data_IF_378096399753
#
_entry.id   IF_378096399753
#
_cell.length_a   1.000
_cell.length_b   1.000
_cell.length_c   1.000
_cell.angle_alpha   90.00
_cell.angle_beta   90.00
_cell.angle_gamma   90.00
#
_symmetry.space_group_name_H-M   'P 1'
#
loop_
_entity.id
_entity.type
_entity.pdbx_description
1 polymer ?
#
# COMPACT_ATOMS: atom_id res chain seq x y z
N UNK A 1 11.40 26.75 32.39
CA UNK A 1 9.67 26.78 32.78
C UNK A 1 9.51 27.77 33.27
N UNK A 2 8.17 28.87 33.05
CA UNK A 2 7.74 29.76 34.13
C UNK A 2 6.23 29.18 34.25
N UNK A 3 5.34 29.13 35.58
CA UNK A 3 4.63 29.18 35.59
C UNK A 3 3.66 30.73 35.76
N UNK A 4 2.96 30.98 34.98
CA UNK A 4 1.85 32.61 35.04
C UNK A 4 0.43 32.55 35.25
N UNK A 5 0.09 33.14 35.99
CA UNK A 5 -1.69 33.14 36.39
C UNK A 5 -1.89 32.09 36.44
N UNK A 6 -1.64 30.89 37.14
CA UNK A 6 -1.98 30.31 37.56
C UNK A 6 -2.21 28.64 36.61
N UNK A 7 -2.17 28.82 35.11
CA UNK A 7 -2.94 28.23 34.65
C UNK A 7 -1.41 27.86 33.23
N UNK A 8 -1.04 28.62 33.54
CA UNK A 8 -0.16 28.84 31.59
C UNK A 8 0.95 28.28 32.38
N UNK A 9 1.92 27.89 31.11
CA UNK A 9 3.48 27.41 30.70
C UNK A 9 4.09 28.31 30.43
N UNK A 10 4.96 29.09 30.57
CA UNK A 10 5.85 29.85 29.61
C UNK A 10 7.35 29.09 29.28
N UNK A 11 7.65 28.78 27.83
CA UNK A 11 9.08 27.68 27.86
C UNK A 11 9.81 29.46 26.51
N UNK A 12 10.94 29.08 27.06
CA UNK A 12 11.88 30.28 26.19
C UNK A 12 12.68 29.01 24.98
N UNK A 13 12.28 29.84 23.66
CA UNK A 13 12.58 29.57 22.42
C UNK A 13 14.20 29.63 22.26
N UNK A 14 15.37 28.26 22.08
CA UNK A 14 16.85 28.84 21.66
C UNK A 14 16.74 30.31 20.23
N UNK A 15 17.38 30.92 20.41
CA UNK A 15 17.32 32.14 20.03
C UNK A 15 17.78 32.07 18.13
N UNK A 16 19.17 31.13 18.44
CA UNK A 16 19.79 30.64 17.38
C UNK A 16 18.69 29.76 16.76
N UNK A 17 17.89 29.38 17.17
CA UNK A 17 16.47 28.74 16.35
C UNK A 17 15.90 29.85 15.62
N UNK A 18 15.29 30.40 16.97
CA UNK A 18 14.29 31.52 16.43
C UNK A 18 14.41 32.34 14.98
N UNK A 19 15.40 32.95 15.24
CA UNK A 19 16.36 33.96 14.03
C UNK A 19 16.42 32.60 12.93
N UNK A 20 16.76 31.57 13.36
CA UNK A 20 16.84 31.01 11.78
C UNK A 20 15.78 31.06 10.85
N UNK A 21 14.79 30.35 11.69
CA UNK A 21 13.55 30.01 10.99
C UNK A 21 12.43 31.14 10.72
N UNK A 22 13.21 32.50 11.41
CA UNK A 22 12.11 34.08 11.55
C UNK A 22 11.18 34.19 12.23
N UNK A 23 11.21 33.69 13.67
CA UNK A 23 10.50 34.07 14.54
C UNK A 23 10.70 35.38 15.50
N UNK A 24 9.91 36.05 15.20
CA UNK A 24 10.05 37.52 15.66
C UNK A 24 8.98 37.96 16.81
N UNK A 25 9.11 39.21 17.16
CA UNK A 25 7.96 39.32 18.61
C UNK A 25 7.17 39.49 18.33
N UNK A 26 5.89 39.44 18.57
CA UNK A 26 4.55 38.91 18.37
C UNK A 26 3.90 37.87 17.06
N UNK A 27 4.55 36.96 16.77
CA UNK A 27 4.23 36.14 15.82
C UNK A 27 3.63 35.28 16.53
N UNK A 28 2.80 34.21 16.50
CA UNK A 28 1.98 33.43 16.63
C UNK A 28 2.88 31.89 15.61
N UNK A 29 2.43 30.97 16.83
CA UNK A 29 3.48 29.72 16.48
C UNK A 29 2.29 28.71 16.78
N UNK A 30 2.40 27.73 16.30
CA UNK A 30 1.37 26.36 16.19
C UNK A 30 2.39 25.70 17.60
N UNK A 31 2.03 25.10 18.45
CA UNK A 31 2.36 24.38 19.50
C UNK A 31 1.50 22.77 19.26
N UNK A 32 2.02 22.01 18.79
CA UNK A 32 1.40 20.55 19.10
C UNK A 32 1.74 19.57 20.39
N UNK A 33 1.03 19.10 20.95
CA UNK A 33 1.45 17.91 21.51
C UNK A 33 1.79 16.23 20.55
N UNK A 34 3.21 15.75 20.61
CA UNK A 34 3.18 14.38 20.25
C UNK A 34 2.58 13.42 20.95
N UNK A 35 2.77 12.23 20.35
CA UNK A 35 2.07 10.92 21.15
C UNK A 35 3.55 10.59 22.31
N UNK A 36 4.50 10.98 22.19
CA UNK A 36 5.65 10.54 22.66
C UNK A 36 5.71 11.28 24.13
N UNK A 37 4.63 12.57 24.47
CA UNK A 37 4.77 13.34 24.93
C UNK A 37 5.57 14.89 25.04
N UNK A 38 6.34 15.00 23.68
CA UNK A 38 7.08 15.64 23.22
C UNK A 38 5.70 16.54 22.46
N UNK A 39 6.47 18.02 22.48
CA UNK A 39 5.62 19.46 22.20
C UNK A 39 6.67 19.91 20.79
N UNK A 40 6.27 19.87 19.63
CA UNK A 40 6.57 20.53 18.64
C UNK A 40 5.93 21.92 17.95
N UNK A 41 7.11 22.48 17.90
CA UNK A 41 6.98 24.18 18.02
C UNK A 41 7.37 24.55 16.27
N UNK A 42 6.29 24.75 15.66
CA UNK A 42 6.40 25.22 14.08
C UNK A 42 5.90 26.74 14.19
N UNK A 43 6.82 27.50 13.35
CA UNK A 43 6.93 29.11 12.86
C UNK A 43 5.80 29.01 12.18
N UNK A 44 5.14 28.27 11.21
CA UNK A 44 4.08 28.83 10.60
C UNK A 44 2.66 28.15 10.88
N UNK A 45 2.02 28.99 11.73
CA UNK A 45 0.61 28.70 11.69
C UNK A 45 -0.16 28.62 10.36
N UNK A 46 0.39 29.31 9.65
CA UNK A 46 -0.57 29.45 7.79
C UNK A 46 -0.61 27.83 7.67
N UNK A 47 -1.84 27.55 6.44
CA UNK A 47 -2.39 26.48 6.27
C UNK A 47 -1.08 26.50 5.25
N UNK A 48 -0.54 25.17 4.85
CA UNK A 48 0.62 23.95 3.72
C UNK A 48 0.36 25.00 2.67
N UNK A 49 1.22 25.83 2.24
CA UNK A 49 1.91 26.18 1.31
C UNK A 49 1.77 24.90 -0.07
N UNK A 50 1.18 24.84 -1.13
CA UNK A 50 0.59 23.40 -1.81
C UNK A 50 2.51 23.22 -2.41
N UNK A 51 2.71 21.90 -1.97
CA UNK A 51 3.81 21.73 -3.05
C UNK A 51 4.07 21.50 -4.46
N UNK A 52 4.07 22.20 -4.63
CA UNK A 52 4.34 22.16 -6.60
C UNK A 52 5.80 21.65 -7.20
N UNK A 53 5.29 20.45 -8.41
CA UNK A 53 6.63 20.05 -9.10
C UNK A 53 6.18 20.27 -10.27
N UNK A 54 6.79 21.21 -10.73
CA UNK A 54 7.04 21.10 -12.75
C UNK A 54 8.26 20.19 -12.82
N UNK A 55 7.79 19.30 -14.61
CA UNK A 55 8.14 17.94 -14.54
C UNK A 55 8.07 18.58 -16.40
N UNK A 56 9.36 18.78 -17.18
CA UNK A 56 9.20 18.82 -18.47
C UNK A 56 9.05 17.35 -19.29
N UNK A 57 8.24 17.10 -19.60
CA UNK A 57 7.72 15.49 -20.43
C UNK A 57 8.28 15.40 -22.11
N UNK A 58 8.98 16.75 -22.45
CA UNK A 58 9.22 16.12 -23.55
C UNK A 58 9.49 15.03 -24.29
N UNK A 59 10.48 14.47 -23.78
CA UNK A 59 11.22 12.84 -24.06
C UNK A 59 10.67 11.85 -22.98
N UNK A 60 9.74 12.44 -22.28
CA UNK A 60 8.69 10.92 -22.36
C UNK A 60 7.69 10.37 -22.61
N UNK A 61 7.47 9.13 -22.51
CA UNK A 61 5.97 8.57 -23.37
C UNK A 61 5.85 7.13 -22.63
N UNK A 62 5.07 7.31 -22.45
CA UNK A 62 4.65 5.66 -21.88
C UNK A 62 4.90 5.56 -20.72
N UNK A 63 5.75 4.24 -20.17
CA UNK A 63 5.86 3.91 -18.83
C UNK A 63 6.51 4.49 -18.15
N UNK A 64 7.71 5.37 -19.20
CA UNK A 64 8.50 6.52 -18.68
C UNK A 64 7.90 7.44 -17.90
N UNK A 65 6.94 8.32 -18.66
CA UNK A 65 5.73 9.05 -18.19
C UNK A 65 4.95 8.79 -17.24
N UNK A 66 4.77 7.69 -16.86
CA UNK A 66 3.65 7.08 -15.77
C UNK A 66 4.74 6.79 -14.65
N UNK A 67 5.80 6.32 -14.67
CA UNK A 67 6.54 6.36 -13.61
C UNK A 67 6.78 7.21 -13.04
N UNK A 68 6.80 8.84 -13.74
CA UNK A 68 7.45 9.66 -13.47
C UNK A 68 6.58 10.66 -12.64
N UNK A 69 5.09 10.31 -12.78
CA UNK A 69 4.00 11.43 -12.51
C UNK A 69 4.21 10.66 -10.89
N UNK A 70 3.53 9.08 -11.30
CA UNK A 70 3.96 8.61 -9.99
C UNK A 70 4.80 8.87 -8.89
N UNK A 71 6.22 9.02 -9.51
CA UNK A 71 6.72 9.65 -8.20
C UNK A 71 6.43 10.76 -7.96
N UNK A 72 6.48 11.69 -8.52
CA UNK A 72 5.99 12.78 -8.49
C UNK A 72 4.83 13.09 -7.39
N UNK A 73 3.75 12.26 -7.27
CA UNK A 73 2.44 12.04 -6.39
C UNK A 73 3.28 11.41 -5.34
N UNK A 74 4.44 10.09 -5.59
CA UNK A 74 4.79 9.95 -3.62
C UNK A 74 5.34 10.79 -3.48
N UNK A 75 6.08 11.60 -3.51
CA UNK A 75 7.25 12.58 -2.93
C UNK A 75 5.95 13.66 -2.72
N UNK A 76 5.20 13.56 -2.61
CA UNK A 76 3.83 14.60 -1.84
C UNK A 76 3.63 15.74 -2.39
N UNK A 77 4.02 16.26 -3.63
CA UNK A 77 3.40 17.28 -4.49
C UNK A 77 2.22 17.21 -4.97
N UNK A 78 1.14 18.38 -4.18
CA UNK A 78 -0.27 18.72 -4.28
C UNK A 78 -0.27 19.43 -5.51
N UNK A 79 0.35 19.56 -6.47
CA UNK A 79 0.29 20.14 -7.78
C UNK A 79 1.41 19.54 -8.57
N UNK A 80 1.25 18.97 -9.79
CA UNK A 80 2.21 18.25 -10.58
C UNK A 80 1.47 18.85 -12.26
N UNK A 81 3.15 19.82 -12.49
CA UNK A 81 2.60 21.01 -13.06
C UNK A 81 3.48 19.86 -14.84
N UNK A 82 2.98 19.57 -15.54
CA UNK A 82 3.52 18.57 -17.07
C UNK A 82 3.70 19.51 -18.12
N UNK A 83 4.92 20.25 -18.73
CA UNK A 83 5.12 20.67 -19.67
C UNK A 83 5.82 20.26 -20.97
N UNK A 84 5.90 20.51 -21.90
CA UNK A 84 6.13 20.26 -23.31
C UNK A 84 6.07 21.25 -24.46
N UNK A 85 7.08 21.59 -25.43
CA UNK A 85 6.47 21.88 -26.19
C UNK A 85 5.21 21.73 -27.11
N UNK A 86 4.67 20.52 -27.32
CA UNK A 86 4.06 20.07 -28.07
C UNK A 86 3.41 18.53 -26.50
N UNK A 87 2.51 18.53 -26.41
CA UNK A 87 1.65 17.16 -25.72
C UNK A 87 0.64 16.78 -26.52
N UNK A 88 0.91 15.40 -27.55
CA UNK A 88 0.37 14.61 -28.52
C UNK A 88 -0.95 14.08 -27.38
N UNK A 89 -1.74 13.06 -28.01
CA UNK A 89 -2.99 12.75 -27.77
C UNK A 89 -2.46 11.31 -27.13
N UNK A 90 -1.59 10.37 -27.26
CA UNK A 90 -1.23 9.43 -26.59
C UNK A 90 -0.58 9.69 -25.51
N UNK A 91 0.38 10.76 -25.18
CA UNK A 91 0.67 11.53 -23.75
C UNK A 91 -0.68 11.49 -22.95
N UNK A 92 -1.66 12.34 -23.17
CA UNK A 92 -2.86 12.69 -22.80
C UNK A 92 -3.07 11.94 -22.34
N UNK A 93 -3.54 10.43 -23.22
CA UNK A 93 -3.91 8.71 -23.04
C UNK A 93 -3.22 8.50 -21.02
N UNK A 94 -1.73 8.44 -21.40
CA UNK A 94 -1.22 7.77 -20.21
C UNK A 94 -1.22 9.28 -19.26
N UNK A 95 -1.29 10.25 -19.13
CA UNK A 95 -1.51 11.19 -18.14
C UNK A 95 -2.93 10.93 -17.54
N UNK A 96 -4.37 10.63 -18.28
CA UNK A 96 -5.57 10.35 -18.10
C UNK A 96 -5.49 9.00 -17.19
N UNK A 97 -4.83 8.26 -17.45
CA UNK A 97 -4.77 6.87 -17.05
C UNK A 97 -4.36 6.74 -16.01
N UNK A 98 -2.97 7.48 -15.27
CA UNK A 98 -2.57 7.47 -14.28
C UNK A 98 -3.15 8.71 -13.65
N UNK A 99 -3.97 9.36 -13.65
CA UNK A 99 -4.87 10.22 -12.98
C UNK A 99 -5.48 9.34 -12.22
N UNK A 100 -6.12 8.30 -13.08
CA UNK A 100 -7.37 7.71 -12.66
C UNK A 100 -6.77 6.42 -11.36
N UNK A 101 -5.35 6.19 -11.77
CA UNK A 101 -5.00 5.08 -10.77
C UNK A 101 -4.62 5.84 -9.65
N UNK A 102 -4.20 6.83 -9.28
CA UNK A 102 -3.71 8.30 -7.92
C UNK A 102 -5.25 8.61 -7.62
N UNK A 103 -5.36 7.96 -6.27
CA UNK A 103 -6.48 8.22 -5.57
C UNK A 103 -6.41 9.97 -5.21
N UNK A 104 -7.51 10.46 -5.52
CA UNK A 104 -7.56 12.14 -5.03
C UNK A 104 -7.22 13.45 -6.14
N UNK A 105 -6.61 12.71 -7.39
CA UNK A 105 -6.02 13.13 -8.29
C UNK A 105 -7.22 14.09 -9.62
N UNK A 106 -6.77 15.30 -9.88
CA UNK A 106 -7.61 15.72 -11.33
C UNK A 106 -7.04 16.68 -11.74
N UNK A 107 -6.87 16.12 -13.18
CA UNK A 107 -6.56 17.23 -14.47
C UNK A 107 -7.57 18.65 -14.09
N UNK A 108 -6.62 19.49 -13.84
CA UNK A 108 -7.38 21.01 -13.51
C UNK A 108 -7.21 21.77 -14.57
N UNK A 109 -6.04 22.05 -16.04
CA UNK A 109 -5.66 22.34 -16.76
C UNK A 109 -5.28 21.53 -17.58
N UNK A 110 -5.75 21.76 -18.90
CA UNK A 110 -5.07 20.87 -19.87
C UNK A 110 -5.10 21.31 -21.41
N UNK A 111 -3.75 21.91 -22.13
CA UNK A 111 -3.71 22.47 -23.25
C UNK A 111 -2.76 21.49 -24.06
N UNK A 112 -2.18 22.36 -24.99
CA UNK A 112 -1.40 21.41 -26.11
C UNK A 112 -0.24 21.23 -25.57
N UNK A 113 0.22 21.92 -24.85
CA UNK A 113 1.82 22.45 -24.19
C UNK A 113 1.96 22.37 -22.11
N UNK A 114 1.09 21.85 -21.95
CA UNK A 114 0.84 22.28 -20.49
C UNK A 114 -0.67 20.95 -19.88
N UNK A 115 -0.49 20.25 -19.32
CA UNK A 115 -1.31 19.92 -18.17
C UNK A 115 -0.70 19.76 -16.79
N UNK A 116 -1.87 20.36 -16.26
CA UNK A 116 -1.66 20.55 -14.64
C UNK A 116 -2.43 19.49 -13.86
N UNK A 117 -2.24 18.59 -12.94
CA UNK A 117 -2.40 17.64 -12.06
C UNK A 117 -2.79 18.22 -10.55
N UNK A 118 -3.72 18.30 -9.71
CA UNK A 118 -3.92 18.76 -8.65
C UNK A 118 -4.31 17.66 -7.97
N UNK A 119 -4.02 17.39 -6.73
CA UNK A 119 -4.24 16.58 -5.27
C UNK A 119 -5.12 17.68 -4.72
N UNK A 120 -6.83 16.68 -4.66
CA UNK A 120 -7.57 17.42 -3.71
C UNK A 120 -7.73 16.67 -2.41
N UNK A 121 -7.42 15.44 -1.82
CA UNK A 121 -7.33 14.94 -1.36
C UNK A 121 -6.79 15.41 0.17
N UNK A 122 -7.40 16.02 1.28
CA UNK A 122 -6.80 15.82 2.40
C UNK A 122 -6.32 14.93 3.14
N UNK A 123 -4.88 15.14 3.55
CA UNK A 123 -4.69 13.72 4.28
C UNK A 123 -4.66 13.08 4.87
N UNK A 124 -5.78 14.41 6.23
CA UNK A 124 -6.08 14.03 7.29
C UNK A 124 -7.46 13.06 7.82
N UNK A 125 -7.88 12.81 6.13
CA UNK A 125 -8.99 12.54 5.96
C UNK A 125 -9.29 11.14 5.93
N UNK A 126 -7.44 10.51 5.03
CA UNK A 126 -7.77 8.81 5.23
C UNK A 126 -6.98 8.30 6.19
N UNK A 127 -7.30 7.71 7.04
CA UNK A 127 -6.64 6.70 8.07
C UNK A 127 -5.92 5.49 7.65
N UNK A 128 -4.62 5.74 7.94
CA UNK A 128 -4.03 4.60 6.75
C UNK A 128 -4.20 3.31 7.37
N UNK A 129 -4.78 2.94 8.92
CA UNK A 129 -5.12 1.62 9.36
C UNK A 129 -6.72 1.12 8.61
N UNK A 130 -7.36 2.01 8.35
CA UNK A 130 -8.65 1.52 7.82
C UNK A 130 -8.30 1.10 6.23
N UNK A 131 -7.14 2.19 5.63
CA UNK A 131 -7.05 1.87 4.32
C UNK A 131 -6.06 0.12 3.90
N UNK A 132 -5.31 0.05 4.99
CA UNK A 132 -4.53 -1.23 5.19
C UNK A 132 -5.44 -2.38 5.00
N UNK A 133 -6.06 -2.15 5.62
CA UNK A 133 -7.68 -3.31 6.37
C UNK A 133 -8.21 -3.45 4.85
N UNK A 134 -8.75 -2.69 4.20
CA UNK A 134 -9.76 -2.77 3.04
C UNK A 134 -8.32 -3.25 1.79
N UNK A 135 -7.03 -2.79 1.91
CA UNK A 135 -6.51 -3.15 0.71
C UNK A 135 -6.41 -5.09 0.85
N UNK A 136 -6.34 -5.24 2.56
CA UNK A 136 -6.01 -6.30 2.80
C UNK A 136 -7.47 -7.28 2.14
N UNK A 137 -8.71 -7.11 2.51
CA UNK A 137 -10.29 -7.05 2.60
C UNK A 137 -9.92 -7.83 1.20
N UNK A 138 -9.56 -6.69 0.14
CA UNK A 138 -9.70 -7.08 -1.18
C UNK A 138 -8.53 -8.02 -1.92
N UNK A 139 -7.40 -7.92 -1.67
CA UNK A 139 -6.36 -8.73 -1.97
C UNK A 139 -6.87 -10.19 -1.15
N UNK A 140 -7.23 -10.68 -0.42
CA UNK A 140 -7.90 -11.68 0.52
C UNK A 140 -9.15 -12.07 -0.44
N UNK A 141 -10.39 -11.74 -0.62
CA UNK A 141 -10.97 -11.79 -1.93
C UNK A 141 -10.23 -12.23 -2.97
N UNK A 142 -9.85 -11.12 -3.74
CA UNK A 142 -9.28 -11.86 -4.88
C UNK A 142 -8.52 -12.94 -5.11
N UNK A 143 -7.83 -13.32 -4.44
CA UNK A 143 -7.24 -14.61 -3.78
C UNK A 143 -8.21 -15.71 -3.51
N UNK A 144 -9.14 -15.82 -3.05
CA UNK A 144 -10.56 -16.89 -2.79
C UNK A 144 -10.78 -17.24 -3.92
N UNK A 145 -11.22 -15.70 -4.77
CA UNK A 145 -11.87 -15.95 -6.12
C UNK A 145 -11.44 -16.50 -7.29
N UNK A 146 -9.87 -16.24 -7.34
CA UNK A 146 -9.12 -17.30 -7.90
C UNK A 146 -9.32 -18.33 -8.25
N UNK A 147 -9.09 -18.87 -6.90
CA UNK A 147 -9.32 -20.13 -6.68
C UNK A 147 -10.67 -20.53 -7.06
N UNK A 148 -11.53 -20.04 -6.83
CA UNK A 148 -13.00 -20.90 -7.47
C UNK A 148 -12.90 -20.33 -8.55
N UNK A 149 -12.78 -19.35 -9.34
CA UNK A 149 -12.67 -19.12 -10.69
C UNK A 149 -12.09 -20.86 -11.40
N UNK A 150 -10.67 -21.09 -11.03
CA UNK A 150 -10.47 -22.19 -11.56
C UNK A 150 -11.05 -23.52 -11.39
N UNK A 151 -11.98 -23.28 -10.25
CA UNK A 151 -12.60 -24.80 -9.52
C UNK A 151 -13.91 -24.83 -10.92
N UNK A 152 -14.55 -23.93 -11.21
CA UNK A 152 -15.76 -23.47 -11.34
C UNK A 152 -15.46 -23.61 -13.25
N UNK A 153 -14.24 -22.88 -13.41
CA UNK A 153 -14.05 -22.61 -14.72
C UNK A 153 -14.78 -21.33 -15.21
N UNK A 154 -14.95 -20.78 -14.22
CA UNK A 154 -15.65 -19.30 -13.95
C UNK A 154 -14.56 -18.18 -15.44
N UNK A 155 -14.77 -17.86 -16.08
CA UNK A 155 -14.19 -16.90 -16.68
C UNK A 155 -14.18 -15.31 -16.76
N UNK A 156 -15.55 -15.05 -16.32
CA UNK A 156 -16.14 -13.96 -15.78
C UNK A 156 -15.67 -13.63 -14.19
N UNK A 157 -15.27 -14.38 -12.81
CA UNK A 157 -15.04 -14.28 -11.95
C UNK A 157 -13.60 -14.42 -12.03
N UNK A 158 -12.77 -14.74 -13.15
CA UNK A 158 -11.23 -14.27 -13.38
C UNK A 158 -10.52 -13.01 -13.82
N UNK A 159 -11.83 -12.68 -14.69
CA UNK A 159 -11.60 -11.28 -15.17
C UNK A 159 -11.92 -9.95 -14.39
N UNK A 160 -13.01 -10.52 -13.33
CA UNK A 160 -13.24 -9.26 -11.97
C UNK A 160 -11.72 -9.35 -11.15
N UNK A 161 -11.33 -10.70 -10.46
CA UNK A 161 -10.37 -10.79 -10.27
C UNK A 161 -9.36 -9.88 -10.83
N UNK A 162 -8.63 -10.00 -11.90
CA UNK A 162 -7.62 -9.57 -12.80
C UNK A 162 -8.19 -7.62 -12.87
N UNK A 163 -9.09 -7.19 -12.83
CA UNK A 163 -9.73 -5.59 -12.12
C UNK A 163 -9.52 -4.62 -11.64
N UNK A 164 -9.99 -6.37 -10.12
CA UNK A 164 -9.62 -5.53 -8.59
C UNK A 164 -8.08 -5.00 -8.31
N UNK A 165 -7.51 -5.88 -8.91
CA UNK A 165 -5.49 -5.39 -8.73
C UNK A 165 -5.15 -4.06 -8.95
N UNK A 166 -6.17 -3.28 -9.84
CA UNK A 166 -5.97 -1.81 -9.77
C UNK A 166 -6.51 -1.10 -8.60
N UNK A 167 -7.22 -1.63 -7.84
CA UNK A 167 -8.29 -0.75 -6.60
C UNK A 167 -6.91 -1.29 -5.49
N UNK A 168 -6.25 -2.56 -5.24
CA UNK A 168 -5.07 -2.91 -4.90
C UNK A 168 -3.86 -1.87 -4.59
N UNK A 169 -3.39 -1.64 -6.09
CA UNK A 169 -2.35 -0.70 -6.49
C UNK A 169 -2.80 0.57 -5.60
N UNK A 170 -3.91 1.40 -6.13
CA UNK A 170 -4.07 2.52 -5.55
C UNK A 170 -4.32 2.89 -4.12
N UNK A 171 -4.83 1.41 -3.15
CA UNK A 171 -4.76 1.67 -2.00
C UNK A 171 -2.82 2.20 -1.86
N UNK A 172 -2.43 1.13 -2.19
CA UNK A 172 -0.94 0.97 -2.03
C UNK A 172 -0.01 2.31 -2.52
N UNK A 173 -0.34 2.75 -3.01
CA UNK A 173 0.05 4.26 -3.36
C UNK A 173 -0.39 5.54 -2.77
N UNK A 174 -1.69 5.37 -2.13
CA UNK A 174 -2.38 6.14 -1.21
C UNK A 174 -1.35 5.88 0.22
N UNK A 175 -1.01 4.86 0.81
CA UNK A 175 -0.65 4.37 2.09
C UNK A 175 1.02 4.56 1.95
N UNK A 176 1.29 4.94 0.84
CA UNK A 176 3.21 5.29 0.17
C UNK A 176 3.34 6.61 0.15
N UNK A 177 2.08 7.42 0.07
CA UNK A 177 2.08 8.97 -0.17
C UNK A 177 2.10 8.92 1.12
N UNK A 178 1.20 8.80 1.69
CA UNK A 178 0.77 9.25 3.07
C UNK A 178 1.92 9.55 3.81
N UNK A 179 2.87 7.90 4.20
CA UNK A 179 3.42 7.31 4.89
C UNK A 179 4.93 8.66 4.74
N UNK A 180 5.65 8.51 3.59
CA UNK A 180 6.11 10.00 3.00
C UNK A 180 6.09 11.12 4.10
N UNK A 181 5.06 11.83 3.79
CA UNK A 181 4.66 12.75 4.09
C UNK A 181 4.52 13.50 5.57
N UNK A 182 4.51 11.96 6.27
CA UNK A 182 4.51 11.73 8.03
C UNK A 182 6.33 11.79 8.04
N UNK A 183 7.02 10.96 7.13
CA UNK A 183 8.70 10.96 7.45
C UNK A 183 9.02 12.57 7.43
N UNK A 184 8.33 13.17 5.90
CA UNK A 184 8.92 14.71 5.88
C UNK A 184 8.74 15.36 6.70
N UNK A 185 7.94 15.32 7.74
CA UNK A 185 7.45 16.04 8.47
C UNK A 185 6.20 17.18 7.65
N UNK A 186 5.87 16.97 6.66
CA UNK A 186 4.73 17.80 5.70
C UNK A 186 3.48 17.15 5.78
N UNK A 187 3.29 15.99 6.39
CA UNK A 187 2.01 15.55 7.15
C UNK A 187 1.49 15.73 8.23
N UNK A 188 0.15 16.10 8.19
CA UNK A 188 -0.32 16.26 9.72
C UNK A 188 -0.79 14.96 10.10
N UNK A 189 0.06 14.05 10.95
CA UNK A 189 -0.89 13.27 11.84
C UNK A 189 -1.96 13.34 12.56
N UNK A 190 -2.87 13.92 12.48
CA UNK A 190 -4.24 14.05 12.93
C UNK A 190 -4.96 12.69 13.38
N UNK A 191 -4.46 11.53 13.37
CA UNK A 191 -4.69 10.52 13.68
C UNK A 191 -3.92 10.74 15.44
N UNK A 192 -4.98 10.78 16.42
CA UNK A 192 -3.63 11.53 17.97
C UNK A 192 -3.67 10.02 18.00
N UNK A 193 -3.80 8.71 17.61
CA UNK A 193 -3.67 7.70 18.06
C UNK A 193 -2.47 6.50 17.29
N UNK A 194 -1.75 7.26 16.58
CA UNK A 194 -1.00 6.62 15.83
C UNK A 194 0.68 6.89 16.08
N UNK A 195 1.09 6.07 16.33
CA UNK A 195 2.83 6.58 16.28
C UNK A 195 3.15 6.69 14.77
N UNK A 196 4.36 7.09 14.91
CA UNK A 196 5.03 6.94 13.42
C UNK A 196 5.69 5.61 12.91
N UNK A 197 5.87 4.73 14.23
CA UNK A 197 6.46 3.54 14.35
C UNK A 197 5.36 2.47 13.83
N UNK A 198 4.21 2.74 14.30
CA UNK A 198 2.88 1.97 13.54
C UNK A 198 2.94 2.58 12.08
N UNK A 199 2.73 3.77 12.26
CA UNK A 199 2.81 3.80 10.67
C UNK A 199 3.79 3.16 9.68
N UNK A 200 4.51 3.26 9.90
CA UNK A 200 5.83 2.59 9.33
C UNK A 200 5.60 0.81 9.43
N UNK A 201 5.05 0.37 10.44
CA UNK A 201 4.35 -1.51 10.39
C UNK A 201 3.71 -1.33 9.40
N UNK A 202 2.38 -0.58 9.11
CA UNK A 202 1.38 -0.63 8.14
C UNK A 202 2.15 -0.42 6.83
N UNK A 203 2.82 0.40 6.97
CA UNK A 203 3.80 1.02 5.15
C UNK A 203 4.17 -0.11 4.98
N UNK A 204 5.02 -1.09 6.07
CA UNK A 204 5.72 -2.21 5.44
C UNK A 204 4.95 -3.74 5.14
N UNK A 205 3.69 -3.66 5.89
CA UNK A 205 2.72 -4.60 5.70
C UNK A 205 2.10 -4.63 4.23
N UNK A 206 2.37 -2.96 3.90
CA UNK A 206 1.20 -2.84 2.60
C UNK A 206 2.15 -3.88 1.38
N UNK A 207 2.74 -4.01 1.40
CA UNK A 207 3.74 -4.42 0.21
C UNK A 207 3.41 -6.18 0.26
N UNK A 208 3.63 -6.54 1.23
CA UNK A 208 3.48 -8.40 0.89
C UNK A 208 2.16 -8.19 1.03
N UNK A 209 0.65 -7.35 1.24
CA UNK A 209 -0.26 -7.32 1.01
C UNK A 209 -0.59 -7.30 -1.02
N UNK A 210 -0.02 -6.64 -1.37
CA UNK A 210 -0.24 -6.12 -2.86
C UNK A 210 0.47 -7.14 -3.57
N UNK A 211 1.43 -8.12 -3.12
CA UNK A 211 1.78 -9.17 -3.58
C UNK A 211 1.13 -9.99 -3.49
N UNK A 212 0.11 -10.55 -2.47
CA UNK A 212 -0.81 -10.96 -1.88
C UNK A 212 -1.82 -11.45 -3.71
N UNK A 213 -2.58 -9.82 -3.80
CA UNK A 213 -3.08 -9.68 -4.78
C UNK A 213 -2.66 -9.64 -6.29
N UNK A 214 -1.54 -9.24 -6.59
CA UNK A 214 -0.48 -9.68 -7.88
C UNK A 214 -0.63 -10.95 -7.87
N UNK A 215 -0.68 -12.09 -6.91
CA UNK A 215 -0.42 -13.57 -7.28
C UNK A 215 -1.79 -13.68 -7.64
N UNK A 216 -2.87 -13.62 -6.98
CA UNK A 216 -4.32 -13.77 -7.19
C UNK A 216 -4.38 -13.16 -8.31
N UNK A 217 -4.27 -12.17 -9.19
CA UNK A 217 -4.43 -11.99 -10.30
C UNK A 217 -3.81 -12.69 -11.56
N UNK A 218 -2.07 -13.07 -11.11
CA UNK A 218 -1.69 -13.95 -11.86
C UNK A 218 -2.11 -15.40 -12.13
N UNK A 219 -3.08 -15.91 -11.02
CA UNK A 219 -3.86 -16.80 -11.37
C UNK A 219 -4.89 -16.59 -12.05
N UNK A 220 -5.78 -15.20 -11.85
CA UNK A 220 -6.84 -15.25 -12.57
C UNK A 220 -6.50 -15.17 -14.33
N UNK A 221 -5.54 -14.29 -14.89
CA UNK A 221 -4.73 -14.24 -16.04
C UNK A 221 -4.36 -15.50 -17.03
N UNK A 222 -3.58 -16.29 -16.00
CA UNK A 222 -3.53 -17.87 -16.15
C UNK A 222 -4.85 -18.23 -16.77
N UNK A 223 -6.10 -18.44 -15.36
CA UNK A 223 -6.89 -18.98 -16.44
C UNK A 223 -8.06 -18.40 -17.82
N UNK A 224 -7.94 -17.49 -17.63
CA UNK A 224 -8.23 -16.37 -18.85
C UNK A 224 -7.57 -16.80 -20.15
N UNK A 225 -6.26 -17.03 -20.16
CA UNK A 225 -5.34 -17.13 -21.21
C UNK A 225 -5.04 -18.78 -21.52
N UNK A 226 -5.44 -19.74 -20.93
CA UNK A 226 -5.28 -20.86 -20.82
C UNK A 226 -6.27 -21.84 -20.41
N UNK A 227 -7.26 -21.65 -20.05
CA UNK A 227 -8.19 -21.76 -20.04
C UNK A 227 -8.11 -23.65 -19.24
N UNK A 228 -6.99 -24.20 -18.45
CA UNK A 228 -7.11 -24.76 -17.49
C UNK A 228 -7.90 -26.01 -17.09
N UNK A 229 -7.60 -27.11 -17.73
CA UNK A 229 -8.57 -28.24 -16.65
C UNK A 229 -7.97 -28.88 -15.79
N UNK A 230 -8.41 -29.42 -14.58
CA UNK A 230 -7.88 -30.20 -13.66
C UNK A 230 -9.10 -31.68 -13.45
N UNK A 231 -8.62 -32.61 -13.04
CA UNK A 231 -9.15 -33.56 -12.39
C UNK A 231 -9.92 -33.05 -11.16
N UNK A 232 -10.63 -33.93 -10.54
CA UNK A 232 -11.43 -33.36 -9.14
C UNK A 232 -10.29 -33.33 -8.40
N UNK A 233 -9.30 -34.57 -7.69
CA UNK A 233 -8.53 -34.89 -7.18
C UNK A 233 -7.59 -33.20 -6.72
N UNK A 234 -6.80 -33.25 -7.94
CA UNK A 234 -6.14 -32.23 -8.36
C UNK A 234 -6.21 -30.83 -8.27
N UNK A 235 -7.79 -30.52 -8.08
CA UNK A 235 -8.46 -29.10 -7.88
C UNK A 235 -9.21 -29.08 -6.24
N UNK A 236 -8.92 -30.47 -5.64
CA UNK A 236 -9.50 -30.72 -3.88
C UNK A 236 -8.18 -30.30 -3.58
N UNK A 237 -7.15 -30.56 -3.86
CA UNK A 237 -5.56 -30.57 -3.10
C UNK A 237 -5.13 -28.65 -3.66
N UNK A 238 -5.35 -28.20 -4.46
CA UNK A 238 -5.48 -26.83 -4.90
C UNK A 238 -6.02 -26.32 -3.64
N UNK A 239 -7.57 -26.29 -3.49
CA UNK A 239 -8.28 -25.77 -2.45
C UNK A 239 -7.94 -25.78 -1.38
N UNK A 240 -6.89 -27.26 -0.74
CA UNK A 240 -6.81 -27.21 0.39
C UNK A 240 -5.68 -26.27 0.43
N UNK A 241 -4.68 -26.23 0.06
CA UNK A 241 -3.61 -25.83 -0.23
C UNK A 241 -3.83 -23.75 0.06
N UNK A 242 -4.67 -23.81 -0.80
CA UNK A 242 -5.50 -22.33 -0.72
C UNK A 242 -6.33 -21.65 0.84
N UNK A 243 -6.72 -22.93 1.09
CA UNK A 243 -7.30 -22.41 2.64
C UNK A 243 -6.51 -22.21 3.61
N UNK A 244 -5.44 -22.97 3.53
CA UNK A 244 -4.40 -23.26 4.56
C UNK A 244 -3.63 -21.69 4.07
N UNK A 245 -2.93 -21.59 3.11
CA UNK A 245 -2.26 -20.59 2.40
C UNK A 245 -3.64 -18.49 3.00
N UNK A 246 -4.80 -19.13 2.77
CA UNK A 246 -5.67 -17.75 3.00
C UNK A 246 -5.68 -17.75 4.63
N UNK A 247 -5.80 -19.09 5.17
CA UNK A 247 -5.74 -18.96 7.09
C UNK A 247 -4.74 -18.10 7.45
N UNK A 248 -3.39 -18.85 7.15
CA UNK A 248 -1.89 -18.51 7.89
C UNK A 248 -1.90 -16.28 7.45
N UNK A 249 -2.72 -16.05 5.93
CA UNK A 249 -2.81 -14.60 5.68
C UNK A 249 -3.63 -14.18 6.53
N UNK A 250 -5.04 -14.27 6.95
CA UNK A 250 -5.41 -13.84 7.89
C UNK A 250 -5.41 -13.58 9.60
N UNK A 251 -4.47 -14.83 9.82
CA UNK A 251 -3.72 -14.82 11.28
C UNK A 251 -2.83 -13.81 11.44
N UNK A 252 -2.32 -14.00 10.38
CA UNK A 252 -0.53 -12.61 10.41
C UNK A 252 -0.99 -11.39 10.21
N UNK A 253 -2.57 -10.99 9.65
CA UNK A 253 -3.12 -9.54 9.49
C UNK A 253 -3.71 -9.15 10.81
N UNK A 254 -4.45 -10.16 11.32
CA UNK A 254 -5.49 -10.09 12.77
C UNK A 254 -3.93 -9.80 13.20
N UNK A 255 -2.85 -10.38 13.74
CA UNK A 255 -1.79 -10.20 14.84
C UNK A 255 -0.99 -9.04 14.58
N UNK A 256 -0.94 -7.94 13.51
CA UNK A 256 -0.51 -7.24 13.21
C UNK A 256 -1.68 -5.71 13.65
N UNK A 257 -2.78 -6.00 13.87
CA UNK A 257 -3.66 -4.92 14.37
C UNK A 257 -3.95 -5.41 15.54
N UNK A 258 -3.90 -6.13 16.01
CA UNK A 258 -4.20 -6.56 17.49
C UNK A 258 -2.67 -6.08 18.43
N UNK A 259 -1.87 -6.66 17.98
CA UNK A 259 -0.22 -6.44 18.12
C UNK A 259 -0.21 -7.26 19.15
N UNK A 260 -0.34 -8.59 18.91
CA UNK A 260 -0.42 -9.71 19.41
C UNK A 260 0.61 -10.53 18.54
N UNK A 261 1.85 -11.25 19.73
CA UNK A 261 2.62 -12.01 18.67
C UNK A 261 2.14 -13.64 18.68
N UNK A 262 1.45 -13.95 19.51
CA UNK A 262 0.94 -15.22 19.46
C UNK A 262 0.07 -15.40 18.33
N UNK A 263 -0.58 -15.16 17.50
CA UNK A 263 -1.38 -15.52 16.16
C UNK A 263 0.09 -15.68 15.19
N UNK A 264 0.70 -14.60 15.39
CA UNK A 264 1.74 -14.25 14.36
C UNK A 264 2.81 -15.15 14.49
N UNK A 265 3.36 -15.93 15.38
CA UNK A 265 4.14 -17.55 15.62
C UNK A 265 3.08 -18.66 15.27
N UNK A 266 1.98 -18.53 15.03
CA UNK A 266 1.31 -19.72 15.01
C UNK A 266 0.78 -19.49 13.07
N UNK A 267 1.12 -18.31 12.68
CA UNK A 267 0.72 -18.53 10.90
C UNK A 267 2.37 -18.72 10.75
N UNK A 268 2.92 -18.72 11.22
CA UNK A 268 4.82 -18.80 10.49
C UNK A 268 4.60 -20.86 11.15
N UNK A 269 4.15 -21.26 12.11
CA UNK A 269 4.15 -22.38 11.97
C UNK A 269 3.44 -23.31 11.02
N UNK A 270 2.34 -22.67 10.70
CA UNK A 270 1.43 -23.47 9.95
C UNK A 270 2.02 -23.49 8.49
N UNK A 271 2.67 -22.08 8.21
CA UNK A 271 3.19 -22.16 6.76
C UNK A 271 3.98 -23.24 6.50
N UNK A 272 5.05 -23.68 7.35
CA UNK A 272 6.07 -24.77 7.53
C UNK A 272 5.39 -26.03 6.87
N UNK A 273 3.85 -26.52 7.28
CA UNK A 273 3.06 -27.11 7.15
C UNK A 273 2.45 -27.31 6.11
N UNK A 274 1.93 -26.22 5.61
CA UNK A 274 1.51 -25.78 3.83
C UNK A 274 3.37 -25.73 2.77
N UNK A 275 4.17 -25.27 3.26
CA UNK A 275 5.46 -26.09 2.43
C UNK A 275 5.90 -27.11 1.95
N UNK A 276 5.53 -28.36 3.32
CA UNK A 276 5.71 -29.61 3.17
C UNK A 276 4.76 -30.22 2.08
N UNK A 277 3.32 -29.80 2.39
CA UNK A 277 2.36 -30.09 1.51
C UNK A 277 2.46 -29.79 0.31
N UNK A 278 3.16 -28.84 -0.23
CA UNK A 278 3.93 -28.44 -2.36
C UNK A 278 4.76 -29.14 -2.23
N UNK A 279 5.63 -29.41 -1.27
CA UNK A 279 6.65 -30.16 -1.55
C UNK A 279 6.54 -31.16 -1.64
N UNK A 280 5.58 -32.11 -0.94
CA UNK A 280 4.93 -33.57 -1.34
C UNK A 280 4.33 -33.74 -2.56
N UNK A 281 3.25 -32.81 -2.38
CA UNK A 281 2.53 -32.80 -4.22
C UNK A 281 3.34 -32.73 -5.67
N UNK A 282 4.64 -31.46 -5.12
CA UNK A 282 5.68 -31.82 -6.52
C UNK A 282 6.05 -32.79 -6.46
N UNK A 283 6.28 -33.86 -5.51
CA UNK A 283 7.07 -35.17 -5.72
C UNK A 283 6.57 -36.26 -6.48
N UNK A 284 5.16 -35.91 -6.01
CA UNK A 284 4.71 -37.17 -6.31
C UNK A 284 3.64 -36.63 -7.34
N UNK A 285 3.55 -35.63 -8.39
CA UNK A 285 2.81 -35.31 -9.09
C UNK A 285 4.16 -35.84 -10.45
N UNK A 286 2.81 -36.42 -11.71
CA UNK A 286 2.98 -36.53 -12.48
C UNK A 286 3.03 -35.54 -14.00
N UNK A 287 4.26 -34.88 -14.63
CA UNK A 287 3.71 -33.94 -15.61
C UNK A 287 2.81 -34.63 -16.58
N UNK A 288 3.03 -35.86 -16.91
CA UNK A 288 2.12 -36.55 -17.90
C UNK A 288 0.76 -36.67 -18.03
N UNK A 289 0.09 -37.09 -16.79
CA UNK A 289 -0.96 -36.84 -15.79
C UNK A 289 -2.10 -35.54 -15.92
N UNK A 290 -1.52 -34.66 -16.19
CA UNK A 290 -2.63 -33.55 -16.77
C UNK A 290 -2.39 -32.75 -18.06
N UNK A 291 -3.31 -32.00 -18.55
CA UNK A 291 -2.94 -31.49 -19.55
C UNK A 291 -2.06 -30.52 -19.75
N UNK A 292 -2.25 -29.50 -18.80
CA UNK A 292 -1.35 -28.20 -18.54
C UNK A 292 -0.33 -28.09 -17.36
N UNK A 293 0.53 -29.24 -16.95
CA UNK A 293 1.17 -29.04 -15.98
C UNK A 293 2.50 -27.65 -15.30
N UNK A 294 2.77 -27.16 -16.62
CA UNK A 294 2.94 -25.41 -16.24
C UNK A 294 2.09 -24.80 -15.98
N UNK A 295 0.94 -24.57 -16.31
CA UNK A 295 0.42 -23.43 -15.72
C UNK A 295 -0.15 -24.06 -13.92
N UNK A 296 -0.50 -25.58 -13.96
CA UNK A 296 -0.43 -26.00 -12.80
C UNK A 296 0.43 -25.70 -11.57
N UNK A 297 1.81 -26.16 -12.12
CA UNK A 297 3.23 -25.60 -11.03
C UNK A 297 2.57 -23.90 -11.12
N UNK A 298 2.37 -23.28 -11.98
CA UNK A 298 2.26 -21.76 -11.38
C UNK A 298 1.76 -21.27 -10.37
N UNK A 299 0.60 -21.97 -10.64
CA UNK A 299 -0.94 -21.81 -9.60
C UNK A 299 -0.56 -22.59 -8.27
N UNK A 300 0.25 -23.65 -8.03
CA UNK A 300 0.84 -24.23 -6.79
C UNK A 300 2.06 -23.12 -6.34
N UNK A 301 2.87 -22.48 -7.39
CA UNK A 301 3.92 -21.61 -7.09
C UNK A 301 3.06 -20.34 -5.88
N UNK A 302 2.20 -19.90 -6.65
CA UNK A 302 1.04 -18.56 -6.51
C UNK A 302 0.71 -18.88 -5.08
N UNK A 303 0.29 -19.88 -5.01
CA UNK A 303 -0.46 -20.34 -3.83
C UNK A 303 0.31 -20.22 -2.02
N UNK A 304 1.86 -20.68 -2.27
CA UNK A 304 3.09 -20.87 -1.68
C UNK A 304 3.82 -19.06 -1.33
N UNK A 305 3.87 -18.78 -2.63
CA UNK A 305 3.74 -17.04 -2.47
C UNK A 305 3.12 -16.14 -1.35
N UNK A 306 1.55 -16.73 -1.90
CA UNK A 306 0.40 -16.17 -0.80
C UNK A 306 1.16 -16.03 0.70
N UNK A 307 1.42 -17.24 1.03
CA UNK A 307 1.99 -17.41 2.71
C UNK A 307 3.60 -17.34 2.83
N UNK A 308 4.34 -17.15 2.04
CA UNK A 308 5.65 -16.21 2.08
C UNK A 308 5.30 -15.27 2.30
N UNK A 309 4.66 -14.28 1.78
CA UNK A 309 4.10 -12.59 2.12
C UNK A 309 3.72 -12.44 3.33
N UNK A 310 2.38 -13.61 3.80
CA UNK A 310 2.02 -13.42 5.10
C UNK A 310 2.62 -14.01 6.23
N UNK A 311 3.67 -14.33 5.72
CA UNK A 311 5.04 -14.91 6.98
C UNK A 311 5.43 -13.93 7.13
N UNK A 312 5.87 -12.98 6.31
CA UNK A 312 6.70 -11.29 6.23
C UNK A 312 5.64 -9.88 6.99
N UNK A 313 4.26 -10.45 6.73
CA UNK A 313 2.81 -9.52 7.62
C UNK A 313 3.46 -9.96 9.34
N UNK A 314 3.32 -11.56 9.39
CA UNK A 314 3.62 -11.80 10.91
C UNK A 314 4.86 -11.77 11.47
N UNK A 315 5.95 -11.55 10.75
CA UNK A 315 7.33 -10.96 11.42
C UNK A 315 7.29 -9.43 11.17
N UNK A 316 6.30 -8.64 10.98
CA UNK A 316 6.20 -6.88 11.22
C UNK A 316 5.20 -7.72 12.36
N UNK A 317 4.45 -8.07 11.99
CA UNK A 317 3.43 -8.38 13.68
C UNK A 317 4.03 -8.41 14.97
N UNK A 318 5.10 -9.15 15.26
CA UNK A 318 6.01 -9.43 16.24
C UNK A 318 6.62 -8.51 16.50
N UNK A 319 7.60 -7.58 15.85
CA UNK A 319 8.24 -6.75 15.74
C UNK A 319 7.51 -5.40 16.76
N UNK A 320 6.34 -5.21 16.01
CA UNK A 320 5.06 -4.03 16.43
C UNK A 320 5.00 -4.46 17.73
N UNK A 321 5.00 -5.98 18.27
CA UNK A 321 4.30 -6.42 19.56
C UNK A 321 5.14 -5.95 20.48
N UNK A 322 6.57 -5.66 20.13
CA UNK A 322 7.67 -5.44 21.28
C UNK A 322 7.82 -4.14 20.56
N UNK A 323 7.77 -3.21 20.08
CA UNK A 323 8.08 -1.92 20.29
C UNK A 323 6.89 -1.30 20.77
N UNK A 324 5.32 -1.83 21.28
CA UNK A 324 4.17 -1.26 22.15
C UNK A 324 4.55 -1.24 23.22
N UNK A 325 5.83 -2.54 23.78
CA UNK A 325 5.70 -2.79 25.16
C UNK A 325 6.58 -2.06 25.89
N UNK A 326 7.18 -0.27 25.84
CA UNK A 326 7.69 0.25 25.89
C UNK A 326 6.87 1.54 26.57
#
# INVERSE_FOLDING_TARGET
>A
MQKTGGSTYIISLPKQWADKVGITTGMRVGIRPQPDGNLLISPNISERTPKRLVIDVTDLEGDSLEREIIAAYLAGNDVIELNSPKILADRKKVIRSVCYKLVGTEIVEETSKRVVIQNLLNQSDISVKKTTQRMFLIAGSMFRDSVKALRTSDFDLASDVEQRDDEVDRLFLVISRQFRSVVCGSGFVNESDISVDEYHDLRMAATPIERIADHAQKIARLILSKKPRYDDTTLRIIEEMSRKAERISRESVDALFSSESGPANKAIEEHADLIRMISDFSNTFRPESVDDPISLRVIVDSIGRVADYSVNIAEIAINASVAGRN
#
